data_IF_664573461146
#
_entry.id   IF_664573461146
#
_cell.length_a   1.000
_cell.length_b   1.000
_cell.length_c   1.000
_cell.angle_alpha   90.00
_cell.angle_beta   90.00
_cell.angle_gamma   90.00
#
_symmetry.space_group_name_H-M   'P 1'
#
loop_
_entity.id
_entity.type
_entity.pdbx_description
1 polymer ?
#
# COMPACT_ATOMS: atom_id res chain seq x y z
N UNK A 1 -2.20 22.46 6.12
CA UNK A 1 -0.53 22.44 5.79
C UNK A 1 0.18 24.31 6.11
N UNK A 2 -0.52 25.08 6.06
CA UNK A 2 0.22 26.48 5.56
C UNK A 2 0.98 27.06 7.33
N UNK A 3 2.50 26.50 7.29
CA UNK A 3 3.16 27.12 8.68
C UNK A 3 4.10 25.75 9.01
N UNK A 4 4.32 24.66 8.45
CA UNK A 4 5.53 23.91 8.02
C UNK A 4 6.40 24.28 7.86
N UNK A 5 7.85 24.79 8.45
CA UNK A 5 8.49 25.40 7.78
C UNK A 5 9.40 23.95 6.94
N UNK A 6 9.98 24.42 5.49
CA UNK A 6 10.60 23.26 5.67
C UNK A 6 12.02 22.51 5.92
N UNK A 7 12.43 23.35 7.10
CA UNK A 7 13.65 22.90 7.94
C UNK A 7 13.08 21.97 9.03
N UNK A 8 11.91 21.94 9.43
CA UNK A 8 11.40 20.77 10.14
C UNK A 8 11.32 19.72 9.71
N UNK A 9 11.85 18.77 9.93
CA UNK A 9 12.05 17.43 9.18
C UNK A 9 10.82 16.08 9.68
N UNK A 10 9.53 17.10 9.28
CA UNK A 10 8.07 16.12 9.46
C UNK A 10 7.90 15.88 8.16
N UNK A 11 7.20 14.10 7.96
CA UNK A 11 7.10 13.93 6.68
C UNK A 11 5.65 13.31 7.43
N UNK A 12 4.89 13.88 6.03
CA UNK A 12 3.53 13.58 6.31
C UNK A 12 3.21 12.58 5.44
N UNK A 13 2.26 11.34 5.94
CA UNK A 13 1.91 10.29 5.15
C UNK A 13 0.47 10.35 5.29
N UNK A 14 -0.47 10.37 4.54
CA UNK A 14 -2.01 10.13 4.10
C UNK A 14 -3.02 9.22 3.65
N UNK A 15 -3.62 8.57 3.75
CA UNK A 15 -3.93 7.17 2.82
C UNK A 15 -5.90 7.29 2.67
N UNK A 16 -6.48 6.97 1.34
CA UNK A 16 -7.71 7.34 0.99
C UNK A 16 -8.01 6.16 -0.10
N UNK A 17 -9.38 5.78 0.17
CA UNK A 17 -9.80 4.89 -0.64
C UNK A 17 -10.78 5.64 -1.16
N UNK A 18 -10.96 6.66 -1.71
CA UNK A 18 -11.74 7.93 -2.04
C UNK A 18 -11.45 8.91 -2.45
N UNK A 19 -10.17 8.96 -3.03
CA UNK A 19 -9.57 10.54 -3.65
C UNK A 19 -10.40 11.03 -4.34
N UNK A 20 -11.73 11.06 -5.13
CA UNK A 20 -12.50 11.75 -5.43
C UNK A 20 -13.38 12.74 -4.77
N UNK A 21 -13.28 12.32 -3.64
CA UNK A 21 -14.03 13.41 -2.60
C UNK A 21 -13.16 14.19 -1.85
N UNK A 22 -12.02 14.12 -1.60
CA UNK A 22 -11.02 14.90 -1.01
C UNK A 22 -11.21 16.34 -1.72
N UNK A 23 -10.85 17.26 -0.21
CA UNK A 23 -11.34 18.88 -0.84
C UNK A 23 -9.89 19.14 -1.82
N UNK A 24 -9.94 19.77 -2.66
CA UNK A 24 -9.11 20.12 -3.66
C UNK A 24 -7.62 20.55 -3.29
N UNK A 25 -8.14 21.38 -2.51
CA UNK A 25 -7.23 22.37 -1.15
C UNK A 25 -5.90 21.55 -0.60
N UNK A 26 -6.04 20.27 -0.48
CA UNK A 26 -5.21 19.42 0.28
C UNK A 26 -4.75 18.90 -1.04
N UNK A 27 -4.47 19.37 -1.91
CA UNK A 27 -3.82 18.64 -3.55
C UNK A 27 -2.91 19.59 -4.39
N UNK A 28 -3.39 20.75 -3.56
CA UNK A 28 -2.13 21.91 -4.17
C UNK A 28 -0.96 21.60 -3.64
N UNK A 29 0.18 22.12 -4.67
CA UNK A 29 1.29 22.20 -3.84
C UNK A 29 1.94 22.99 -2.42
N UNK A 30 2.46 21.91 -1.98
CA UNK A 30 3.22 21.96 -0.65
C UNK A 30 2.02 21.47 0.80
N UNK A 31 1.18 20.59 0.03
CA UNK A 31 0.47 19.92 0.68
C UNK A 31 0.54 18.35 0.53
N UNK A 32 -0.45 17.49 -0.26
CA UNK A 32 -0.17 16.26 -0.34
C UNK A 32 0.24 16.00 -2.05
N UNK A 33 1.48 16.65 -1.96
CA UNK A 33 2.44 17.32 -3.51
C UNK A 33 2.60 15.26 -4.05
N UNK A 34 3.05 14.54 -3.09
CA UNK A 34 3.09 13.39 -3.76
C UNK A 34 2.05 12.28 -3.43
N UNK A 35 0.91 11.90 -4.98
CA UNK A 35 0.33 10.88 -4.79
C UNK A 35 0.85 9.59 -5.26
N UNK A 36 0.43 8.09 -4.48
CA UNK A 36 0.91 7.21 -4.98
C UNK A 36 -0.21 6.19 -4.65
N UNK A 37 -0.42 5.62 -6.29
CA UNK A 37 -1.47 4.65 -6.38
C UNK A 37 -1.10 3.42 -5.75
N UNK A 38 -1.91 2.40 -5.25
CA UNK A 38 -1.60 1.64 -4.56
C UNK A 38 -2.92 0.43 -5.04
N UNK A 39 -2.25 -0.18 -6.20
CA UNK A 39 -3.08 -1.15 -7.34
C UNK A 39 -3.15 -2.76 -6.08
N UNK A 40 -4.24 -3.50 -6.69
CA UNK A 40 -4.46 -5.03 -6.02
C UNK A 40 -3.00 -4.82 -6.33
N UNK A 41 -2.49 -6.40 -6.00
CA UNK A 41 -1.28 -7.23 -6.44
C UNK A 41 -1.68 -7.73 -7.53
N UNK A 42 -0.89 -8.32 -8.56
CA UNK A 42 -0.68 -9.30 -9.35
C UNK A 42 -0.11 -10.54 -8.73
N UNK A 43 -0.20 -11.48 -9.81
CA UNK A 43 0.03 -12.85 -9.25
C UNK A 43 1.39 -12.91 -8.23
N UNK A 44 2.34 -12.48 -9.01
CA UNK A 44 3.72 -12.46 -8.09
C UNK A 44 3.79 -11.80 -7.16
N UNK A 45 3.36 -10.50 -6.62
CA UNK A 45 3.21 -10.14 -5.44
C UNK A 45 2.15 -10.80 -4.50
N UNK A 46 1.24 -11.72 -5.06
CA UNK A 46 0.06 -12.04 -4.33
C UNK A 46 0.96 -13.44 -3.67
N UNK A 47 1.56 -14.21 -4.54
CA UNK A 47 2.79 -15.56 -3.90
C UNK A 47 3.88 -14.90 -2.97
N UNK A 48 4.26 -13.77 -3.04
CA UNK A 48 5.43 -12.76 -1.75
C UNK A 48 4.23 -12.85 -0.72
N UNK A 49 3.33 -11.96 -0.94
CA UNK A 49 2.50 -11.94 0.28
C UNK A 49 2.16 -12.68 1.33
N UNK A 50 1.76 -14.06 0.28
CA UNK A 50 1.54 -15.64 0.98
C UNK A 50 3.03 -16.12 1.45
N UNK A 51 3.94 -15.94 1.04
CA UNK A 51 5.23 -16.61 1.75
C UNK A 51 5.92 -15.59 2.63
N UNK A 52 5.37 -14.16 2.97
CA UNK A 52 5.63 -14.01 4.28
C UNK A 52 4.63 -14.11 5.19
N UNK A 53 3.13 -14.40 4.79
CA UNK A 53 2.31 -14.49 5.96
C UNK A 53 2.35 -16.28 6.05
N UNK A 54 3.30 -17.17 5.86
CA UNK A 54 3.59 -18.63 6.11
C UNK A 54 4.55 -18.72 7.06
N UNK A 55 5.79 -17.49 6.98
CA UNK A 55 7.18 -17.85 7.45
C UNK A 55 6.39 -17.89 9.49
N UNK A 56 7.08 -19.15 9.22
CA UNK A 56 7.67 -19.05 11.06
C UNK A 56 5.80 -20.02 11.30
N UNK A 57 4.96 -20.35 10.40
CA UNK A 57 3.73 -21.01 10.70
C UNK A 57 3.52 -22.64 10.32
N UNK A 58 2.95 -23.41 11.12
CA UNK A 58 3.04 -24.82 10.85
C UNK A 58 2.47 -24.69 9.17
N UNK A 59 2.90 -24.90 8.38
CA UNK A 59 2.09 -25.28 7.08
C UNK A 59 2.18 -26.77 7.02
N UNK A 60 0.81 -27.24 5.89
CA UNK A 60 1.05 -28.80 6.22
C UNK A 60 2.05 -29.20 4.97
N UNK A 61 2.58 -30.38 4.47
CA UNK A 61 3.33 -31.03 3.97
C UNK A 61 2.49 -30.79 1.92
N UNK A 62 3.23 -30.29 1.44
CA UNK A 62 2.61 -30.07 -0.23
C UNK A 62 1.61 -28.85 -0.34
N UNK A 63 1.22 -27.90 0.99
CA UNK A 63 1.22 -26.71 -0.09
C UNK A 63 1.99 -25.74 -0.82
N UNK A 64 0.71 -25.92 -1.87
CA UNK A 64 1.01 -25.10 -3.20
C UNK A 64 0.80 -23.65 -2.76
N UNK A 65 1.60 -22.88 -2.56
CA UNK A 65 1.69 -21.11 -2.59
C UNK A 65 0.85 -20.41 -3.76
N UNK A 66 1.43 -21.03 -4.83
CA UNK A 66 1.41 -20.46 -6.26
C UNK A 66 -0.09 -21.04 -6.93
N UNK A 67 -0.34 -21.88 -6.85
CA UNK A 67 -1.89 -22.38 -7.02
C UNK A 67 -2.72 -21.65 -6.45
N UNK A 68 -2.52 -21.16 -4.83
CA UNK A 68 -3.13 -20.34 -3.84
C UNK A 68 -3.16 -18.93 -4.35
N UNK A 69 -2.02 -18.25 -4.85
CA UNK A 69 -2.09 -17.03 -5.75
C UNK A 69 -3.04 -17.10 -6.96
N UNK A 70 -3.07 -18.24 -7.47
CA UNK A 70 -3.56 -18.17 -8.67
C UNK A 70 -5.29 -18.31 -8.58
N UNK A 71 -5.35 -18.39 -7.70
CA UNK A 71 -7.07 -18.89 -7.45
C UNK A 71 -7.78 -17.64 -6.73
N UNK A 72 -6.96 -16.92 -6.10
CA UNK A 72 -7.58 -15.39 -5.87
C UNK A 72 -7.35 -14.18 -6.41
N UNK A 73 -8.05 -14.00 -7.55
CA UNK A 73 -7.88 -13.29 -8.82
C UNK A 73 -7.63 -11.74 -8.37
#
# INVERSE_FOLDING_TARGET
MDGFDVKGGVILIAATNRPDILDPALLRPGRFDRQIAVDRPDMQGRLEILKVHVQGKPVAEGVDLAAVARRTP
#
